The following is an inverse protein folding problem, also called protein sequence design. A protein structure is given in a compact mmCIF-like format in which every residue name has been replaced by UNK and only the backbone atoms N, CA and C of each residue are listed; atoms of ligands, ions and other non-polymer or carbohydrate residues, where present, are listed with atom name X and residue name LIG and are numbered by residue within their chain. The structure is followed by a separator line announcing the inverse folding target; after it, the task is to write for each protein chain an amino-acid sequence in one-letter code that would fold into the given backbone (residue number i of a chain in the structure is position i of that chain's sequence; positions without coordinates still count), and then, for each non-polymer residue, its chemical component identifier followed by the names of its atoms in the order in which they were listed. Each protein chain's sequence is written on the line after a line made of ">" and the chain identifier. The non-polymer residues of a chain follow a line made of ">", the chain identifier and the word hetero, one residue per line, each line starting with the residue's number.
data_IF_060333781775
#
_entry.id   IF_060333781775
#
_cell.length_a   1.000
_cell.length_b   1.000
_cell.length_c   1.000
_cell.angle_alpha   90.00
_cell.angle_beta   90.00
_cell.angle_gamma   90.00
#
_symmetry.space_group_name_H-M   'P 1'
#
loop_
_entity.id
_entity.type
_entity.pdbx_description
1 polymer ?
#
# COMPACT_ATOMS: atom_id res chain seq x y z
N UNK A 1 -12.89 -12.93 -2.37
CA UNK A 1 -12.34 -12.61 -1.06
C UNK A 1 -11.39 -11.85 -1.49
N UNK A 2 -11.06 -10.12 -1.32
CA UNK A 2 -9.65 -9.75 -1.37
C UNK A 2 -8.59 -10.07 -0.42
N UNK A 3 -8.84 -11.24 0.46
CA UNK A 3 -7.85 -11.38 1.31
C UNK A 3 -7.18 -12.70 0.50
N UNK A 4 -8.24 -13.51 -0.19
CA UNK A 4 -7.37 -14.49 -1.44
C UNK A 4 -6.50 -13.92 -2.29
N UNK A 5 -6.73 -12.81 -2.75
CA UNK A 5 -5.72 -12.00 -3.56
C UNK A 5 -4.49 -11.50 -3.40
N UNK A 6 -3.99 -11.33 -1.95
CA UNK A 6 -3.00 -11.18 -1.32
C UNK A 6 -2.05 -12.39 -0.93
N UNK A 7 -1.00 -12.50 -2.30
CA UNK A 7 -0.43 -14.17 -2.35
C UNK A 7 0.42 -13.63 -1.50
N UNK A 8 0.46 -14.53 -0.21
CA UNK A 8 1.58 -14.12 0.65
C UNK A 8 2.91 -15.15 -0.02
N UNK A 9 3.79 -13.83 0.01
CA UNK A 9 4.53 -14.28 -1.60
C UNK A 9 6.31 -14.79 -0.91
N UNK A 10 6.68 -14.03 0.62
CA UNK A 10 7.73 -14.29 0.80
C UNK A 10 7.61 -14.21 2.39
N UNK A 11 6.32 -13.87 2.64
CA UNK A 11 5.97 -13.23 4.17
C UNK A 11 6.42 -12.50 4.80
N UNK A 12 7.71 -11.09 4.39
CA UNK A 12 7.76 -10.43 4.54
C UNK A 12 7.13 -8.76 4.43
N UNK A 13 6.14 -9.45 3.94
CA UNK A 13 5.43 -8.00 4.23
C UNK A 13 3.78 -8.97 4.64
N UNK A 14 2.94 -8.35 5.14
CA UNK A 14 1.53 -8.91 6.36
C UNK A 14 0.79 -7.60 6.37
N UNK A 15 -0.35 -7.94 6.52
CA UNK A 15 -1.36 -7.34 5.76
C UNK A 15 -2.97 -7.99 7.03
N UNK A 16 -3.39 -7.30 7.36
CA UNK A 16 -4.83 -7.94 8.01
C UNK A 16 -5.86 -6.94 7.23
N UNK A 17 -6.75 -8.15 6.24
CA UNK A 17 -7.72 -7.54 5.80
C UNK A 17 -8.65 -7.85 5.50
N UNK A 18 -8.93 -8.33 7.08
CA UNK A 18 -10.18 -8.30 7.57
C UNK A 18 -11.52 -7.15 7.56
N UNK A 19 -10.83 -5.83 7.91
CA UNK A 19 -11.12 -4.81 8.05
C UNK A 19 -11.88 -4.41 6.27
N UNK A 20 -10.99 -4.44 5.53
CA UNK A 20 -11.11 -3.83 4.23
C UNK A 20 -12.07 -4.99 3.36
N UNK A 21 -11.97 -6.57 3.97
CA UNK A 21 -13.10 -6.84 2.87
C UNK A 21 -14.37 -6.88 3.61
N UNK A 22 -14.71 -5.73 4.57
CA UNK A 22 -16.26 -5.45 4.94
C UNK A 22 -16.63 -4.26 4.40
N UNK A 23 -15.25 -3.03 4.02
CA UNK A 23 -15.94 -2.09 3.24
C UNK A 23 -15.53 -1.96 2.10
N UNK A 24 -14.86 -2.76 1.34
CA UNK A 24 -14.08 -2.75 -0.19
C UNK A 24 -14.45 -4.15 -0.93
N UNK A 25 -14.40 -4.00 -2.12
CA UNK A 25 -14.35 -5.44 -3.02
C UNK A 25 -13.60 -4.82 -4.02
N UNK A 26 -12.69 -6.31 -4.48
CA UNK A 26 -11.95 -6.31 -5.53
C UNK A 26 -12.33 -5.66 -6.87
N UNK A 27 -12.26 -4.45 -7.43
CA UNK A 27 -13.12 -4.21 -8.86
C UNK A 27 -12.65 -4.85 -10.05
N UNK A 28 -11.08 -5.23 -10.61
CA UNK A 28 -11.17 -6.15 -11.26
C UNK A 28 -9.90 -7.00 -11.12
N UNK A 29 -10.02 -8.28 -11.79
CA UNK A 29 -8.97 -9.32 -11.75
C UNK A 29 -7.82 -8.48 -12.64
N UNK A 30 -6.90 -6.96 -12.19
CA UNK A 30 -6.10 -6.95 -13.22
C UNK A 30 -4.82 -6.89 -11.69
N UNK A 31 -5.14 -7.29 -10.97
CA UNK A 31 -4.17 -7.49 -9.80
C UNK A 31 -3.25 -8.21 -9.84
N UNK A 32 -1.65 -7.95 -9.64
CA UNK A 32 -0.34 -8.76 -10.32
C UNK A 32 0.16 -8.97 -9.20
N UNK A 33 1.34 -10.33 -8.93
CA UNK A 33 2.14 -10.64 -7.86
C UNK A 33 2.68 -10.98 -8.67
N UNK A 34 4.30 -10.88 -8.30
CA UNK A 34 5.49 -12.01 -8.86
C UNK A 34 6.46 -11.92 -7.97
N UNK A 35 7.55 -12.72 -8.09
CA UNK A 35 8.56 -13.17 -7.11
C UNK A 35 9.96 -12.59 -8.24
N UNK A 36 10.61 -12.30 -8.04
CA UNK A 36 12.15 -12.45 -8.99
C UNK A 36 13.12 -13.18 -8.04
N UNK A 37 14.06 -14.06 -9.03
CA UNK A 37 15.11 -14.92 -8.03
C UNK A 37 16.30 -14.72 -9.44
N UNK A 38 17.47 -14.58 -8.70
CA UNK A 38 18.50 -14.83 -9.13
C UNK A 38 18.82 -16.08 -9.91
N UNK A 39 19.73 -15.97 -11.08
CA UNK A 39 20.32 -17.16 -11.62
C UNK A 39 20.49 -18.61 -10.36
N UNK A 40 20.71 -18.12 -9.33
CA UNK A 40 21.02 -19.39 -7.95
C UNK A 40 19.80 -19.54 -7.82
N UNK A 41 18.67 -18.98 -7.33
CA UNK A 41 17.05 -19.17 -7.03
C UNK A 41 16.83 -18.81 -5.91
N UNK A 42 17.78 -17.79 -5.69
CA UNK A 42 17.71 -16.93 -4.15
C UNK A 42 16.99 -15.43 -4.20
N UNK A 43 16.38 -15.36 -3.54
CA UNK A 43 15.18 -14.36 -3.61
C UNK A 43 15.87 -13.15 -3.58
N UNK A 44 15.11 -12.31 -5.01
CA UNK A 44 15.78 -10.83 -4.86
C UNK A 44 14.21 -9.62 -4.65
N UNK A 45 13.39 -10.00 -5.22
CA UNK A 45 12.24 -8.96 -5.12
C UNK A 45 10.87 -9.57 -5.39
N UNK A 46 9.61 -8.64 -4.57
CA UNK A 46 8.36 -9.09 -4.76
C UNK A 46 8.18 -8.09 -5.21
N UNK A 47 6.81 -8.17 -5.80
CA UNK A 47 5.57 -7.11 -6.36
C UNK A 47 4.44 -7.58 -6.39
N UNK A 48 3.68 -6.48 -6.14
CA UNK A 48 2.22 -6.83 -5.29
C UNK A 48 1.09 -5.35 -6.07
N UNK A 49 -0.09 -5.96 -6.64
CA UNK A 49 -0.88 -4.50 -6.89
C UNK A 49 -2.26 -5.34 -6.97
N UNK A 50 -2.83 -4.33 -6.21
CA UNK A 50 -4.62 -4.77 -6.85
C UNK A 50 -5.31 -3.55 -6.36
N UNK A 51 -6.33 -3.20 -6.76
CA UNK A 51 -7.63 -2.39 -6.72
C UNK A 51 -8.83 -2.52 -6.29
N UNK A 52 -9.08 -1.89 -5.34
CA UNK A 52 -10.29 -2.56 -4.42
C UNK A 52 -11.28 -0.91 -4.65
N UNK A 53 -12.74 -1.64 -4.93
CA UNK A 53 -13.65 -0.18 -4.58
C UNK A 53 -14.44 -0.08 -3.44
N UNK A 54 -14.64 0.79 -2.83
CA UNK A 54 -15.69 0.71 -1.90
C UNK A 54 -16.87 0.52 -2.07
N UNK A 55 -17.54 -0.25 -1.37
CA UNK A 55 -18.82 -1.06 -1.42
C UNK A 55 -20.13 0.01 -1.22
N UNK A 56 -20.19 1.50 -0.51
CA UNK A 56 -21.17 2.69 -0.92
C UNK A 56 -20.60 3.04 -2.53
N UNK A 57 -19.92 2.24 -3.47
CA UNK A 57 -19.77 3.07 -4.31
C UNK A 57 -18.90 4.47 -4.69
N UNK A 58 -18.35 5.03 -3.56
CA UNK A 58 -17.73 6.51 -3.23
C UNK A 58 -16.64 6.45 -3.32
N UNK A 59 -15.70 5.76 -4.13
CA UNK A 59 -14.28 5.92 -4.59
C UNK A 59 -13.98 4.35 -4.70
N UNK A 60 -12.33 4.42 -4.96
CA UNK A 60 -12.16 3.40 -5.30
C UNK A 60 -10.32 3.65 -4.62
N UNK A 61 -9.17 2.66 -4.12
CA UNK A 61 -7.97 2.79 -4.17
C UNK A 61 -7.55 1.78 -4.76
N UNK A 62 -5.78 1.79 -5.11
CA UNK A 62 -4.96 1.03 -6.01
C UNK A 62 -3.90 1.00 -4.58
N UNK A 63 -3.78 -0.41 -4.03
CA UNK A 63 -2.67 -0.90 -3.33
C UNK A 63 -1.41 -1.67 -3.85
N UNK A 64 -0.41 -0.63 -4.01
CA UNK A 64 0.89 -1.51 -4.41
C UNK A 64 1.69 -1.45 -3.11
N UNK A 65 2.75 -2.98 -3.63
CA UNK A 65 3.62 -2.83 -2.73
C UNK A 65 5.01 -3.58 -3.60
N UNK A 66 6.25 -2.77 -3.19
CA UNK A 66 7.47 -3.26 -3.65
C UNK A 66 8.46 -3.59 -2.72
N UNK A 67 9.38 -4.61 -2.77
CA UNK A 67 9.89 -5.01 -1.82
C UNK A 67 11.46 -5.50 -2.39
N UNK A 68 12.75 -4.99 -2.22
CA UNK A 68 13.45 -5.10 -2.92
C UNK A 68 14.56 -5.40 -2.29
N UNK A 69 15.67 -6.59 -2.22
CA UNK A 69 17.10 -6.71 -1.23
C UNK A 69 18.10 -5.92 -1.52
N UNK A 70 18.04 -5.43 -2.98
CA UNK A 70 18.79 -4.91 -3.81
C UNK A 70 19.01 -3.08 -3.02
N UNK A 71 17.74 -2.82 -2.53
CA UNK A 71 17.21 -1.26 -2.11
C UNK A 71 17.89 -0.98 -1.26
N UNK A 72 18.22 0.39 -1.47
CA UNK A 72 18.59 1.36 0.47
C UNK A 72 17.53 2.35 -0.04
N UNK A 73 16.38 2.57 0.17
CA UNK A 73 15.38 3.44 0.46
C UNK A 73 15.38 4.39 1.38
N UNK A 74 15.84 5.75 1.22
CA UNK A 74 15.37 6.80 1.99
C UNK A 74 14.39 7.14 2.57
N UNK A 75 13.77 7.21 3.84
CA UNK A 75 12.12 7.60 3.80
C UNK A 75 12.17 8.80 3.88
N UNK A 76 13.02 10.15 3.26
CA UNK A 76 13.16 11.23 3.17
C UNK A 76 12.12 11.58 2.22
N UNK A 77 10.89 11.98 2.42
CA UNK A 77 9.67 12.50 1.43
C UNK A 77 10.00 13.56 1.07
N UNK A 78 9.86 14.02 -0.29
CA UNK A 78 10.21 15.32 -0.88
C UNK A 78 8.68 15.89 -1.22
N UNK A 79 7.76 16.75 -0.10
CA UNK A 79 6.84 17.55 -0.23
C UNK A 79 6.90 18.76 -0.76
N UNK A 80 6.64 19.18 -2.31
CA UNK A 80 7.23 20.29 -3.49
C UNK A 80 6.13 21.11 -2.93
N UNK A 81 4.80 20.96 -2.27
CA UNK A 81 4.08 22.08 -1.83
C UNK A 81 3.15 22.24 -3.32
N UNK A 82 2.99 20.79 -4.06
CA UNK A 82 2.10 21.01 -5.42
C UNK A 82 0.70 20.62 -4.87
N UNK A 83 0.84 20.33 -3.43
CA UNK A 83 -0.46 19.23 -3.11
C UNK A 83 -1.22 20.24 -2.31
N UNK A 84 -2.80 19.90 -2.11
CA UNK A 84 -3.82 20.84 -1.13
C UNK A 84 -3.22 20.32 0.09
N UNK A 85 -2.92 19.45 0.33
CA UNK A 85 -3.00 18.36 1.66
C UNK A 85 -1.49 17.72 1.66
N UNK A 86 -0.93 17.30 2.67
CA UNK A 86 0.56 16.64 2.84
C UNK A 86 0.61 16.92 4.09
N UNK A 87 0.77 15.46 4.86
CA UNK A 87 1.07 15.30 6.33
C UNK A 87 1.03 14.10 6.63
N UNK A 88 2.03 13.53 7.81
CA UNK A 88 2.69 12.11 8.20
C UNK A 88 1.51 11.76 9.08
N UNK A 89 0.83 10.42 8.68
CA UNK A 89 0.35 9.67 9.69
C UNK A 89 0.78 8.68 9.75
N UNK A 90 1.05 8.21 11.48
CA UNK A 90 1.83 7.04 12.00
C UNK A 90 0.57 6.08 12.65
N UNK A 91 0.42 4.77 11.80
CA UNK A 91 -0.29 3.72 12.64
C UNK A 91 0.29 2.93 13.58
N UNK A 92 -0.62 2.66 14.36
CA UNK A 92 -0.56 2.22 15.65
C UNK A 92 0.65 1.32 15.64
N UNK A 93 0.65 0.33 14.50
CA UNK A 93 1.77 -0.75 14.42
C UNK A 93 3.59 -0.24 14.24
N UNK A 94 3.35 1.19 14.06
CA UNK A 94 4.78 2.06 14.10
C UNK A 94 5.04 2.29 12.67
N UNK A 95 4.44 2.74 11.96
CA UNK A 95 4.82 2.79 10.21
C UNK A 95 4.36 4.36 9.99
N UNK A 96 5.14 4.42 9.48
CA UNK A 96 4.82 6.49 9.13
C UNK A 96 4.76 6.45 7.48
N UNK A 97 3.41 6.89 7.05
CA UNK A 97 2.72 6.86 6.12
C UNK A 97 2.62 9.03 5.64
N UNK A 98 3.55 9.11 4.35
CA UNK A 98 2.67 10.06 4.18
C UNK A 98 1.58 10.43 3.23
N UNK A 99 0.56 11.46 3.92
CA UNK A 99 -0.45 10.86 3.07
C UNK A 99 -0.68 12.66 2.14
N UNK A 100 -0.99 12.91 1.08
CA UNK A 100 -1.12 13.50 0.00
C UNK A 100 -2.61 13.33 -0.48
N UNK A 101 -3.15 15.10 -0.55
CA UNK A 101 -4.24 14.93 -1.27
C UNK A 101 -4.18 16.37 -2.56
N UNK A 102 -4.83 15.85 -3.52
CA UNK A 102 -4.70 17.48 -4.69
C UNK A 102 -5.77 16.78 -5.66
N UNK A 103 -6.92 17.87 -5.59
CA UNK A 103 -8.34 17.59 -5.99
C UNK A 103 -9.41 16.11 -5.61
N UNK A 104 -9.62 15.27 -6.72
CA UNK A 104 -10.75 14.41 -6.27
C UNK A 104 -8.95 12.84 -5.97
N UNK A 105 -7.88 13.24 -6.03
CA UNK A 105 -7.02 12.07 -5.99
C UNK A 105 -6.37 12.42 -4.49
N UNK A 106 -5.78 11.15 -3.88
CA UNK A 106 -5.09 10.99 -2.42
C UNK A 106 -4.40 9.48 -2.51
N UNK A 107 -3.02 10.18 -1.74
CA UNK A 107 -2.00 9.00 -1.79
C UNK A 107 -1.68 8.94 -0.39
N UNK A 108 -1.34 7.49 -0.23
CA UNK A 108 -0.42 7.37 1.11
C UNK A 108 0.80 6.27 0.63
N UNK A 109 2.15 6.59 1.26
CA UNK A 109 3.39 5.93 0.67
C UNK A 109 3.78 5.58 2.19
N UNK A 110 4.37 4.65 2.41
CA UNK A 110 5.36 4.42 3.54
C UNK A 110 6.45 3.83 2.59
N UNK A 111 7.68 4.16 3.63
CA UNK A 111 8.97 3.55 2.50
C UNK A 111 9.94 3.14 3.74
N UNK A 112 10.41 2.26 3.71
CA UNK A 112 11.77 1.79 4.38
C UNK A 112 13.02 1.65 3.85
N UNK A 113 13.58 0.93 4.20
CA UNK A 113 15.06 0.77 3.51
C UNK A 113 14.95 -0.19 2.01
N UNK A 114 14.35 -1.00 2.51
CA UNK A 114 14.22 -2.29 1.04
C UNK A 114 12.66 -2.40 0.88
N UNK A 115 11.42 -1.41 1.03
CA UNK A 115 9.89 -1.70 0.84
C UNK A 115 9.21 -0.68 0.45
N UNK A 116 8.35 -0.57 -0.45
CA UNK A 116 7.61 0.72 -0.57
C UNK A 116 6.40 -0.07 -0.40
N UNK A 117 5.10 0.85 0.20
CA UNK A 117 3.58 0.58 0.61
C UNK A 117 3.21 1.54 0.10
N UNK A 118 2.29 1.40 -0.93
CA UNK A 118 1.88 2.95 -2.00
C UNK A 118 0.06 2.73 -1.86
N UNK A 119 -0.40 3.35 -1.64
CA UNK A 119 -1.97 3.66 -1.94
C UNK A 119 -2.32 5.11 -2.99
N UNK A 120 -2.87 4.43 -4.05
CA UNK A 120 -3.51 5.75 -4.44
C UNK A 120 -4.76 5.31 -4.94
N UNK A 121 -5.70 6.93 -4.68
CA UNK A 121 -7.14 6.71 -4.44
C UNK A 121 -7.79 7.45 -5.29
N UNK A 122 -9.22 7.67 -5.70
CA UNK A 122 -10.09 8.83 -6.37
C UNK A 122 -11.37 8.85 -5.48
N UNK A 123 -11.92 9.49 -5.32
CA UNK A 123 -13.20 10.17 -4.65
C UNK A 123 -13.13 9.24 -3.28
N UNK A 124 -11.97 9.24 -2.74
CA UNK A 124 -12.10 9.33 -0.97
C UNK A 124 -10.72 10.19 -0.22
N UNK A 125 -11.22 10.58 0.97
CA UNK A 125 -11.13 11.78 1.79
C UNK A 125 -9.80 11.08 2.39
N UNK A 126 -8.30 11.97 2.77
CA UNK A 126 -7.52 11.67 3.52
C UNK A 126 -7.54 10.62 4.50
N UNK A 127 -8.87 11.01 5.22
CA UNK A 127 -9.38 10.57 6.21
C UNK A 127 -9.50 8.89 6.24
N UNK A 128 -10.06 8.66 5.11
CA UNK A 128 -10.24 7.10 4.58
C UNK A 128 -9.17 6.58 4.20
N UNK A 129 -7.85 7.26 3.94
CA UNK A 129 -6.72 6.52 3.56
C UNK A 129 -6.28 6.51 5.15
N UNK A 130 -6.29 7.08 5.91
CA UNK A 130 -5.85 6.79 7.50
C UNK A 130 -6.47 5.66 8.10
N UNK A 131 -8.35 5.26 7.65
CA UNK A 131 -8.89 4.22 7.97
C UNK A 131 -7.88 3.03 7.76
N UNK A 132 -7.84 3.31 6.04
CA UNK A 132 -7.60 2.21 5.23
C UNK A 132 -5.76 1.74 5.76
N UNK A 133 -5.16 2.52 6.18
CA UNK A 133 -3.22 2.37 6.25
C UNK A 133 -3.64 1.45 8.06
N UNK A 134 -4.51 2.11 8.45
CA UNK A 134 -4.45 1.57 9.91
C UNK A 134 -4.89 0.37 10.72
N UNK A 135 -6.23 0.21 9.57
CA UNK A 135 -6.65 -1.36 9.57
C UNK A 135 -6.08 -2.42 8.59
N UNK A 136 -5.47 -2.03 7.91
CA UNK A 136 -4.41 -2.66 7.17
C UNK A 136 -3.29 -3.70 7.74
N UNK A 137 -3.25 -2.67 9.48
CA UNK A 137 -2.28 -3.08 9.88
C UNK A 137 -0.77 -3.65 9.46
N UNK A 138 0.15 -3.08 8.55
CA UNK A 138 0.72 -3.20 7.70
C UNK A 138 2.46 -3.66 8.89
N UNK A 139 2.87 -5.01 8.55
CA UNK A 139 4.18 -5.23 9.29
C UNK A 139 4.89 -5.93 8.02
N UNK A 140 6.31 -5.01 8.24
CA UNK A 140 7.11 -4.82 7.09
C UNK A 140 8.84 -6.03 8.20
N UNK A 141 9.31 -7.29 7.61
CA UNK A 141 10.29 -7.62 7.63
C UNK A 141 11.53 -7.30 6.92
N UNK A 142 12.79 -6.55 7.39
CA UNK A 142 13.36 -6.79 6.18
C UNK A 142 14.76 -7.49 6.36
#
# INVERSE_FOLDING_TARGET
>A
DPADLLPVLTGKIRFDLTWLAEHYSVVIPDDQAYIIRDEDGAFVSEYFWASYGANDGKGWFRLEIMHDTTWNLSPDYIVDGTFEEAYYYTTASGYEFLITADGDTVWADCTTAKTSVSLYGAYLTTRDLEQIVEHLSVSIAE
#
